data_IF_518000062141
#
_entry.id   IF_518000062141
#
_cell.length_a   1.000
_cell.length_b   1.000
_cell.length_c   1.000
_cell.angle_alpha   90.00
_cell.angle_beta   90.00
_cell.angle_gamma   90.00
#
_symmetry.space_group_name_H-M   'P 1'
#
loop_
_entity.id
_entity.type
_entity.pdbx_description
1 polymer ?
#
# COMPACT_ATOMS: atom_id res chain seq x y z
N UNK A 1 23.07 -26.83 -5.62
CA UNK A 1 22.41 -25.31 -5.03
C UNK A 1 22.75 -24.60 -6.33
N UNK A 2 21.69 -24.38 -6.78
CA UNK A 2 22.02 -23.33 -8.04
C UNK A 2 20.32 -22.86 -8.43
N UNK A 3 20.64 -21.27 -8.41
CA UNK A 3 19.40 -20.59 -9.00
C UNK A 3 19.27 -19.77 -8.13
N UNK A 4 19.92 -18.73 -7.46
CA UNK A 4 19.38 -17.09 -7.13
C UNK A 4 20.45 -16.57 -8.07
N UNK A 5 19.96 -16.48 -9.38
CA UNK A 5 20.59 -15.61 -10.60
C UNK A 5 19.48 -15.01 -11.29
N UNK A 6 19.46 -13.69 -11.25
CA UNK A 6 18.05 -12.63 -12.38
C UNK A 6 17.00 -12.74 -10.96
N UNK A 7 17.72 -11.33 -10.32
CA UNK A 7 16.84 -10.41 -9.94
C UNK A 7 17.85 -9.17 -9.06
N UNK A 8 18.08 -8.54 -10.53
CA UNK A 8 19.19 -7.18 -10.83
C UNK A 8 19.11 -6.72 -12.04
N UNK A 9 18.60 -6.63 -13.20
CA UNK A 9 18.70 -5.56 -14.09
C UNK A 9 17.37 -4.64 -13.17
N UNK A 10 17.71 -3.55 -14.47
CA UNK A 10 16.36 -2.26 -14.24
C UNK A 10 15.04 -2.58 -13.90
N UNK A 11 15.12 -3.88 -15.34
CA UNK A 11 13.94 -4.28 -15.63
C UNK A 11 12.69 -5.01 -14.91
N UNK A 12 12.71 -4.73 -13.52
CA UNK A 12 12.01 -5.24 -12.68
C UNK A 12 11.24 -4.58 -11.90
N UNK A 13 11.76 -3.39 -11.71
CA UNK A 13 11.70 -2.24 -10.34
C UNK A 13 10.15 -1.70 -10.44
N UNK A 14 9.40 -1.73 -11.63
CA UNK A 14 8.10 -1.87 -11.72
C UNK A 14 7.16 -2.72 -10.74
N UNK A 15 7.56 -3.65 -11.05
CA UNK A 15 7.23 -5.23 -10.46
C UNK A 15 7.15 -4.98 -8.88
N UNK A 16 8.42 -5.23 -8.65
CA UNK A 16 9.21 -5.33 -7.25
C UNK A 16 8.23 -3.94 -6.74
N UNK A 17 8.36 -2.82 -7.13
CA UNK A 17 6.92 -1.94 -6.59
C UNK A 17 5.61 -1.95 -6.12
N UNK A 18 5.46 -3.19 -7.27
CA UNK A 18 3.72 -3.27 -7.02
C UNK A 18 3.61 -4.48 -6.12
N UNK A 19 4.71 -5.20 -5.86
CA UNK A 19 4.67 -6.34 -4.76
C UNK A 19 4.82 -5.57 -3.39
N UNK A 20 5.55 -4.34 -3.63
CA UNK A 20 5.64 -3.51 -2.10
C UNK A 20 4.40 -3.11 -1.81
N UNK A 21 3.61 -2.55 -2.79
CA UNK A 21 2.28 -2.14 -2.73
C UNK A 21 1.00 -2.88 -2.26
N UNK A 22 1.12 -4.28 -2.80
CA UNK A 22 0.46 -5.16 -2.39
C UNK A 22 0.89 -5.76 -1.38
N UNK A 23 1.88 -5.71 -0.85
CA UNK A 23 2.27 -6.65 0.60
C UNK A 23 1.66 -5.54 1.98
N UNK A 24 2.13 -4.13 1.59
CA UNK A 24 1.43 -3.37 2.36
C UNK A 24 -0.39 -2.91 2.32
N UNK A 25 -0.77 -3.17 1.19
CA UNK A 25 -2.12 -3.50 1.53
C UNK A 25 -2.55 -4.76 2.68
N UNK A 26 -1.65 -5.56 1.82
CA UNK A 26 -2.33 -7.12 2.42
C UNK A 26 -2.39 -7.15 4.45
N UNK A 27 -0.76 -6.21 4.92
CA UNK A 27 -0.45 -5.74 6.03
C UNK A 27 -1.66 -4.86 6.89
N UNK A 28 -2.00 -3.74 6.25
CA UNK A 28 -2.69 -3.03 6.55
C UNK A 28 -4.32 -3.68 6.50
N UNK A 29 -4.59 -4.56 5.61
CA UNK A 29 -5.93 -5.04 5.64
C UNK A 29 -6.06 -6.14 6.91
N UNK A 30 -4.59 -7.05 7.58
CA UNK A 30 -4.74 -7.77 8.68
C UNK A 30 -5.03 -6.81 9.58
N UNK A 31 -4.28 -5.24 9.85
CA UNK A 31 -3.98 -4.92 10.98
C UNK A 31 -5.02 -4.19 11.23
N UNK A 32 -6.23 -2.96 10.38
CA UNK A 32 -7.58 -3.04 10.26
C UNK A 32 -8.65 -4.00 10.45
N UNK A 33 -8.54 -5.59 10.45
CA UNK A 33 -9.69 -6.41 11.28
C UNK A 33 -9.22 -6.75 12.62
N UNK A 34 -7.42 -7.08 12.66
CA UNK A 34 -7.51 -6.71 14.41
C UNK A 34 -7.88 -5.73 15.38
N UNK A 35 -7.88 -4.27 14.62
CA UNK A 35 -7.99 -3.32 15.14
C UNK A 35 -9.87 -3.26 15.58
N UNK A 36 -10.23 -3.69 14.72
CA UNK A 36 -12.01 -4.21 14.82
C UNK A 36 -12.45 -4.78 15.32
N UNK A 37 -11.25 -5.69 16.16
CA UNK A 37 -11.61 -6.92 16.67
C UNK A 37 -11.46 -6.44 18.70
N UNK A 38 -10.50 -5.40 18.87
CA UNK A 38 -10.07 -4.66 19.86
C UNK A 38 -11.18 -3.68 20.19
N UNK A 39 -11.77 -2.70 19.15
CA UNK A 39 -12.60 -1.92 19.37
C UNK A 39 -13.99 -2.44 19.12
N UNK A 40 -14.80 -1.41 20.55
CA UNK A 40 -16.04 -2.16 20.66
C UNK A 40 -16.87 -1.05 20.95
N UNK A 41 -16.90 -0.20 19.87
CA UNK A 41 -17.55 0.77 19.85
C UNK A 41 -18.31 0.63 17.74
N UNK A 42 -18.92 1.34 17.49
CA UNK A 42 -19.46 1.31 16.46
C UNK A 42 -18.81 1.69 15.07
N UNK A 43 -17.54 2.18 15.36
CA UNK A 43 -16.11 1.81 14.29
C UNK A 43 -15.85 0.74 14.25
N UNK A 44 -16.04 -0.70 14.65
CA UNK A 44 -15.38 -1.57 14.73
C UNK A 44 -16.06 -1.93 12.89
N UNK A 45 -17.35 -1.64 12.86
CA UNK A 45 -18.14 -1.98 11.23
C UNK A 45 -17.26 -1.50 10.35
N UNK A 46 -16.97 -0.16 10.49
CA UNK A 46 -16.17 0.72 9.78
C UNK A 46 -14.76 0.07 9.47
N UNK A 47 -13.82 -0.38 10.62
CA UNK A 47 -12.62 -0.87 10.66
C UNK A 47 -13.04 -2.20 9.55
N UNK A 48 -13.85 -3.05 10.11
CA UNK A 48 -14.21 -4.20 9.48
C UNK A 48 -13.56 -4.14 7.44
N UNK A 49 -14.51 -3.17 7.14
CA UNK A 49 -14.73 -2.38 6.08
C UNK A 49 -13.87 -2.11 5.33
N UNK A 50 -12.92 -1.15 6.40
CA UNK A 50 -11.56 -1.60 5.64
C UNK A 50 -10.14 -1.65 5.51
N UNK A 51 -10.36 -3.10 6.10
CA UNK A 51 -9.99 -4.25 6.32
C UNK A 51 -9.76 -4.88 4.89
N UNK A 52 -11.06 -5.39 4.09
CA UNK A 52 -11.83 -5.89 3.19
C UNK A 52 -11.77 -4.85 2.27
N UNK A 53 -11.41 -3.52 2.22
CA UNK A 53 -11.19 -2.65 1.26
C UNK A 53 -9.37 -2.95 0.83
N UNK A 54 -8.66 -2.56 1.70
CA UNK A 54 -7.57 -3.40 1.38
C UNK A 54 -6.76 -4.40 0.92
N UNK A 55 -7.86 -5.86 1.17
CA UNK A 55 -7.48 -7.06 1.01
C UNK A 55 -8.28 -6.25 -0.64
N UNK A 56 -9.45 -6.05 -1.05
CA UNK A 56 -9.28 -5.71 -2.64
C UNK A 56 -8.34 -4.75 -3.47
N UNK A 57 -7.98 -3.78 -2.69
CA UNK A 57 -6.65 -3.53 -3.56
C UNK A 57 -5.69 -4.43 -3.47
N UNK A 58 -4.95 -5.09 -2.67
CA UNK A 58 -4.33 -6.10 -2.67
C UNK A 58 -4.39 -6.90 -4.14
N UNK A 59 -5.19 -7.42 -4.25
CA UNK A 59 -5.78 -8.31 -5.43
C UNK A 59 -6.19 -7.71 -6.87
N UNK A 60 -6.58 -5.84 -6.75
CA UNK A 60 -6.27 -5.31 -7.76
C UNK A 60 -4.85 -4.77 -7.79
N UNK A 61 -4.07 -4.90 -6.94
CA UNK A 61 -2.40 -4.61 -7.52
C UNK A 61 -1.63 -5.78 -7.92
N UNK A 62 -1.89 -6.97 -7.50
CA UNK A 62 -2.08 -8.37 -7.75
C UNK A 62 -2.02 -8.36 -9.24
N UNK A 63 -3.16 -8.02 -10.04
CA UNK A 63 -3.40 -8.00 -11.34
C UNK A 63 -2.76 -7.30 -12.32
N UNK A 64 -2.52 -6.16 -11.77
CA UNK A 64 -0.85 -5.23 -12.57
C UNK A 64 -0.22 -6.15 -13.06
N UNK A 65 0.65 -6.92 -12.03
CA UNK A 65 1.39 -7.42 -12.36
C UNK A 65 1.47 -8.22 -13.10
N UNK A 66 0.35 -8.41 -14.05
CA UNK A 66 0.55 -9.01 -15.52
C UNK A 66 0.59 -7.83 -16.85
N UNK A 67 0.40 -6.61 -16.54
CA UNK A 67 0.61 -5.29 -17.34
C UNK A 67 1.43 -4.51 -16.91
N UNK A 68 2.51 -5.17 -15.40
CA UNK A 68 3.77 -4.41 -15.57
C UNK A 68 4.66 -4.10 -16.53
N UNK A 69 5.28 -5.36 -17.48
CA UNK A 69 6.11 -5.04 -18.62
C UNK A 69 5.70 -4.23 -19.61
N UNK A 70 4.66 -4.23 -20.02
CA UNK A 70 4.36 -2.99 -20.71
C UNK A 70 4.64 -1.27 -20.46
N UNK A 71 4.63 -1.07 -19.11
CA UNK A 71 4.65 0.10 -18.35
C UNK A 71 6.29 0.32 -18.30
N UNK A 72 6.72 -0.94 -17.77
CA UNK A 72 8.74 -0.80 -17.32
C UNK A 72 9.09 -0.37 -18.84
N UNK A 73 8.67 -0.77 -20.02
CA UNK A 73 9.42 -0.22 -21.43
C UNK A 73 9.12 1.27 -21.84
N UNK A 74 8.31 1.72 -20.87
CA UNK A 74 7.71 2.77 -21.40
C UNK A 74 8.77 4.27 -20.18
N UNK A 75 9.35 3.95 -19.12
CA UNK A 75 10.02 4.17 -18.35
C UNK A 75 11.38 4.76 -18.32
N UNK A 76 12.12 5.58 -18.66
CA UNK A 76 13.91 6.50 -18.68
C UNK A 76 14.42 5.28 -17.52
N UNK A 77 15.34 4.76 -17.32
CA UNK A 77 16.26 4.61 -16.30
C UNK A 77 16.35 5.08 -15.29
N UNK A 78 16.33 6.46 -15.37
CA UNK A 78 16.43 7.28 -14.03
C UNK A 78 14.89 7.08 -13.35
N UNK A 79 14.09 7.20 -14.11
CA UNK A 79 12.68 7.12 -12.90
C UNK A 79 12.32 5.77 -12.70
N UNK A 80 13.01 4.53 -13.43
CA UNK A 80 13.08 3.52 -12.46
C UNK A 80 13.68 3.60 -11.34
N UNK A 81 14.86 3.79 -11.36
CA UNK A 81 16.14 4.02 -10.25
C UNK A 81 15.38 4.47 -8.89
N UNK A 82 14.28 5.48 -9.26
CA UNK A 82 13.50 6.54 -8.36
C UNK A 82 12.13 5.90 -7.79
N UNK A 83 11.65 4.87 -8.95
CA UNK A 83 10.63 3.82 -7.83
C UNK A 83 11.64 2.89 -6.92
N UNK A 84 12.59 2.34 -7.76
CA UNK A 84 13.17 1.08 -6.63
C UNK A 84 13.65 1.93 -5.43
N UNK A 85 14.75 3.19 -5.39
CA UNK A 85 14.66 3.91 -4.35
C UNK A 85 13.81 3.84 -3.30
N UNK A 86 12.54 4.47 -3.74
CA UNK A 86 11.60 4.63 -3.19
C UNK A 86 10.85 3.34 -2.65
N UNK A 87 10.65 2.38 -3.59
CA UNK A 87 10.44 1.04 -3.22
C UNK A 87 11.15 0.66 -1.81
N UNK A 88 12.21 0.07 -2.01
CA UNK A 88 13.20 -0.46 -0.78
C UNK A 88 12.99 0.21 0.09
N UNK A 89 13.05 2.04 0.34
CA UNK A 89 12.49 2.83 1.61
C UNK A 89 11.45 2.40 2.34
N UNK A 90 10.03 1.97 1.57
CA UNK A 90 9.24 1.46 1.98
C UNK A 90 9.00 0.10 2.98
N UNK A 91 9.77 -0.44 1.72
CA UNK A 91 9.53 -2.22 1.75
C UNK A 91 10.46 -2.07 3.58
N UNK A 92 11.15 -1.94 3.71
CA UNK A 92 12.16 -1.44 4.96
C UNK A 92 11.06 -0.99 6.03
N UNK A 93 10.62 0.43 5.72
CA UNK A 93 9.86 0.85 6.85
C UNK A 93 8.37 0.48 7.40
N UNK A 94 8.26 -0.64 6.17
CA UNK A 94 6.67 -1.03 6.51
C UNK A 94 6.53 -2.44 7.40
N UNK A 95 7.62 -3.05 7.00
CA UNK A 95 8.18 -4.45 8.48
C UNK A 95 8.38 -4.07 9.24
N UNK A 96 8.58 -3.10 9.60
CA UNK A 96 9.41 -2.78 10.92
C UNK A 96 8.15 -2.32 11.88
N UNK A 97 7.01 -1.48 11.16
CA UNK A 97 5.80 -1.25 11.24
C UNK A 97 4.97 -1.92 12.20
N UNK A 98 4.99 -2.50 10.70
CA UNK A 98 3.96 -4.09 11.02
C UNK A 98 4.14 -4.83 12.39
N UNK A 99 5.70 -5.50 12.35
CA UNK A 99 6.60 -6.49 13.30
C UNK A 99 5.99 -5.96 14.80
N UNK A 100 6.17 -4.46 14.98
CA UNK A 100 5.74 -4.01 16.23
C UNK A 100 4.08 -4.01 16.26
N UNK A 101 3.90 -3.44 15.64
CA UNK A 101 1.91 -3.28 15.53
C UNK A 101 1.53 -4.61 15.66
N UNK A 102 1.43 -5.89 14.72
CA UNK A 102 0.89 -6.87 15.07
C UNK A 102 0.44 -7.51 16.24
N UNK A 103 0.96 -7.27 17.25
CA UNK A 103 1.24 -7.60 18.46
C UNK A 103 0.49 -6.93 19.62
N UNK A 104 0.64 -5.03 19.01
CA UNK A 104 -0.31 -4.08 19.54
C UNK A 104 -1.81 -5.23 20.36
N UNK A 105 -2.02 -4.71 21.84
CA UNK A 105 -3.52 -5.03 22.24
C UNK A 105 -4.12 -3.51 22.75
N UNK A 106 -3.64 -2.39 22.72
CA UNK A 106 -3.65 -1.07 23.11
C UNK A 106 -4.38 -0.48 21.51
N UNK A 107 -6.13 -0.46 21.64
CA UNK A 107 -5.96 0.07 19.85
C UNK A 107 -5.88 1.78 19.88
N UNK A 108 -5.70 1.95 20.50
CA UNK A 108 -5.14 3.66 19.90
C UNK A 108 -3.66 4.25 19.59
N UNK A 109 -2.97 2.80 20.50
CA UNK A 109 -1.25 2.08 19.72
C UNK A 109 -1.79 1.59 18.06
N UNK A 110 -2.39 0.60 18.00
CA UNK A 110 -2.98 -0.20 16.92
C UNK A 110 -3.07 0.77 16.20
N UNK A 111 -4.13 1.85 16.37
CA UNK A 111 -4.35 2.66 15.43
C UNK A 111 -3.57 4.09 14.59
N UNK A 112 -2.85 4.11 15.59
CA UNK A 112 -1.69 4.83 15.32
C UNK A 112 -0.61 4.41 14.64
N UNK A 113 -0.34 3.10 15.02
CA UNK A 113 0.72 2.76 14.17
C UNK A 113 0.02 2.06 12.62
N UNK A 114 -1.51 1.89 12.46
CA UNK A 114 -1.72 1.61 11.09
C UNK A 114 -2.06 3.18 10.01
N UNK A 115 -2.07 4.30 10.50
CA UNK A 115 -2.13 5.42 10.48
C UNK A 115 -0.46 5.89 10.17
N UNK A 116 0.46 5.34 10.45
CA UNK A 116 1.92 5.21 9.99
C UNK A 116 2.08 4.62 8.60
N UNK A 117 1.31 3.45 8.53
CA UNK A 117 1.36 2.63 7.55
C UNK A 117 1.05 3.41 6.60
N UNK A 118 -0.29 3.66 6.80
CA UNK A 118 -1.56 4.48 5.53
C UNK A 118 -0.47 5.76 4.92
N UNK A 119 0.43 6.23 5.58
CA UNK A 119 1.51 7.27 5.04
C UNK A 119 2.12 6.81 4.09
N UNK A 120 2.56 5.43 4.28
CA UNK A 120 3.76 4.78 3.27
C UNK A 120 2.94 4.46 1.80
N UNK A 121 1.84 4.54 2.04
CA UNK A 121 0.81 4.68 0.74
C UNK A 121 1.10 5.55 0.22
N UNK A 122 1.52 6.94 0.29
CA UNK A 122 1.71 8.31 -0.22
C UNK A 122 3.37 7.92 -1.00
N UNK A 123 4.28 7.62 -0.40
CA UNK A 123 5.43 7.00 -0.99
C UNK A 123 5.14 5.97 -2.13
N UNK A 124 4.63 5.27 -2.38
CA UNK A 124 4.36 4.50 -3.31
C UNK A 124 3.13 5.12 -4.42
N UNK A 125 2.26 5.54 -4.02
CA UNK A 125 1.47 6.43 -5.06
C UNK A 125 2.61 7.69 -5.60
N UNK A 126 3.44 7.91 -4.93
CA UNK A 126 4.26 9.51 -5.78
C UNK A 126 5.59 8.59 -6.82
N UNK A 127 5.56 7.81 -6.16
CA UNK A 127 6.30 6.52 -7.53
C UNK A 127 5.69 6.19 -8.74
N UNK A 128 4.01 6.58 -8.47
CA UNK A 128 3.30 5.82 -9.68
C UNK A 128 2.62 6.94 -10.16
N UNK A 129 2.84 8.15 -9.37
CA UNK A 129 2.19 9.50 -10.80
C UNK A 129 3.20 9.59 -11.44
N UNK A 130 4.74 8.91 -11.90
CA UNK A 130 5.35 8.71 -12.85
C UNK A 130 4.60 8.33 -13.94
N UNK A 131 4.02 7.31 -13.53
CA UNK A 131 3.32 6.21 -14.80
C UNK A 131 1.75 6.85 -15.04
N UNK A 132 1.15 7.71 -14.13
CA UNK A 132 0.34 8.72 -15.19
C UNK A 132 0.61 9.73 -15.79
N UNK A 133 1.70 9.80 -16.20
CA UNK A 133 2.58 11.02 -17.01
C UNK A 133 2.51 10.28 -18.39
N UNK A 134 3.12 9.16 -18.29
CA UNK A 134 2.88 8.21 -19.73
C UNK A 134 1.50 7.91 -20.25
N UNK A 135 0.59 7.98 -19.65
CA UNK A 135 -0.94 7.30 -20.14
C UNK A 135 -1.04 7.82 -21.72
N UNK A 136 -1.33 7.00 -22.24
CA UNK A 136 -2.06 6.82 -23.85
C UNK A 136 -3.09 6.00 -23.69
N UNK A 137 -3.96 5.98 -24.26
CA UNK A 137 -5.50 5.49 -24.07
C UNK A 137 -5.30 3.97 -23.79
N UNK A 138 -4.52 3.14 -23.90
CA UNK A 138 -4.14 1.74 -23.37
C UNK A 138 -3.59 1.51 -21.46
N UNK A 139 -2.85 2.38 -21.45
CA UNK A 139 -2.32 2.70 -19.77
C UNK A 139 -3.50 3.13 -19.27
N UNK A 140 -4.68 4.12 -19.69
CA UNK A 140 -5.94 4.09 -19.22
C UNK A 140 -6.13 3.48 -17.91
N UNK A 141 -6.33 2.35 -17.77
CA UNK A 141 -6.98 1.18 -16.95
C UNK A 141 -6.17 1.11 -15.69
N UNK A 142 -5.23 1.51 -16.01
CA UNK A 142 -3.68 1.09 -14.81
C UNK A 142 -4.26 2.44 -13.87
N UNK A 143 -3.82 3.48 -14.76
CA UNK A 143 -4.09 4.89 -14.16
C UNK A 143 -5.41 4.61 -13.48
N UNK A 144 -6.46 4.72 -13.78
CA UNK A 144 -7.58 4.22 -13.66
C UNK A 144 -7.61 3.96 -11.62
N UNK A 145 -7.08 2.30 -11.82
CA UNK A 145 -7.30 1.59 -11.09
C UNK A 145 -5.94 2.11 -9.63
N UNK A 146 -4.82 2.98 -10.16
CA UNK A 146 -3.98 3.98 -8.85
C UNK A 146 -4.86 4.95 -8.63
N UNK A 147 -5.42 5.58 -9.23
CA UNK A 147 -6.48 6.79 -8.64
C UNK A 147 -7.67 6.00 -7.93
N UNK A 148 -8.30 5.28 -8.38
CA UNK A 148 -9.14 4.87 -7.35
C UNK A 148 -8.77 4.42 -6.18
N UNK A 149 -7.53 3.44 -5.91
CA UNK A 149 -6.90 2.93 -5.05
C UNK A 149 -6.22 3.97 -3.92
N UNK A 150 -5.89 5.23 -4.73
CA UNK A 150 -5.50 6.54 -4.14
C UNK A 150 -6.75 7.39 -3.44
N UNK A 151 -7.56 7.29 -4.05
CA UNK A 151 -9.61 7.72 -3.35
C UNK A 151 -9.40 6.99 -2.09
N UNK A 152 -9.45 5.73 -2.30
CA UNK A 152 -10.14 5.04 -1.31
C UNK A 152 -9.25 5.14 -0.20
N UNK A 153 -7.92 4.94 -0.19
CA UNK A 153 -6.77 5.70 0.63
C UNK A 153 -6.85 6.56 1.44
N UNK A 154 -7.09 7.98 0.56
CA UNK A 154 -7.52 9.32 1.23
C UNK A 154 -8.59 8.69 2.23
N UNK A 155 -9.86 8.06 2.08
CA UNK A 155 -11.11 7.89 2.75
C UNK A 155 -10.77 6.88 3.64
N UNK A 156 -10.30 6.12 3.90
CA UNK A 156 -9.17 5.05 5.10
C UNK A 156 -8.80 5.96 6.22
N UNK A 157 -7.79 7.03 5.39
CA UNK A 157 -7.04 8.34 6.61
C UNK A 157 -8.14 8.64 7.31
N UNK A 158 -8.92 9.58 6.61
CA UNK A 158 -9.87 10.44 7.08
C UNK A 158 -10.54 9.47 8.50
N UNK A 159 -11.10 8.37 7.64
CA UNK A 159 -12.09 7.64 8.79
C UNK A 159 -11.36 7.17 9.75
N UNK A 160 -9.83 6.71 9.56
CA UNK A 160 -8.83 6.43 10.20
C UNK A 160 -8.61 7.69 11.95
N UNK A 161 -8.24 8.92 11.00
CA UNK A 161 -8.37 9.60 11.60
C UNK A 161 -9.26 10.13 12.90
N UNK A 162 -10.29 9.85 12.52
CA UNK A 162 -11.22 10.12 13.59
C UNK A 162 -11.57 9.23 14.63
N UNK A 163 -11.24 7.80 14.27
CA UNK A 163 -11.10 6.60 14.92
C UNK A 163 -9.76 6.94 16.29
N UNK A 164 -8.90 7.79 15.85
CA UNK A 164 -7.62 7.73 16.55
C UNK A 164 -7.84 8.94 17.73
N UNK A 165 -8.91 10.05 17.22
CA UNK A 165 -8.97 10.99 17.88
C UNK A 165 -10.25 10.80 19.12
N UNK A 166 -11.23 9.61 18.34
CA UNK A 166 -11.98 9.26 19.53
C UNK A 166 -11.41 8.46 20.65
N UNK A 167 -10.54 7.71 20.15
CA UNK A 167 -9.54 6.85 21.26
C UNK A 167 -9.02 7.51 22.05
N UNK A 168 -8.44 8.44 21.73
CA UNK A 168 -7.02 9.28 22.87
C UNK A 168 -8.21 10.19 23.31
N UNK A 169 -8.91 9.91 23.17
CA UNK A 169 -10.13 11.76 24.17
C UNK A 169 -10.78 10.48 25.09
N UNK A 170 -10.34 9.37 25.24
CA UNK A 170 -11.25 8.83 26.24
C UNK A 170 -9.77 8.26 27.48
#
# INVERSE_FOLDING_TARGET
>A
MSNIAGFGTLEHNVAIALGIWEHLERMLGELYDRLSRVVFTPEKILLKYMSEMCERHAEYIARLYYEYEAMEKRLSPEELREIDKASRKVLRDVEEVYLRARNLLDPLELALAIEEMEKMCDVVRDSYSILREHGDDEAWYIGKLIDMITSETRIRREVLGEVVKRLGSR
#
